data_IF_450287310624
#
_entry.id   IF_450287310624
#
_cell.length_a   1.000
_cell.length_b   1.000
_cell.length_c   1.000
_cell.angle_alpha   90.00
_cell.angle_beta   90.00
_cell.angle_gamma   90.00
#
_symmetry.space_group_name_H-M   'P 1'
#
loop_
_entity.id
_entity.type
_entity.pdbx_description
1 polymer ?
#
# COMPACT_ATOMS: atom_id res chain seq x y z
N UNK A 1 -15.97 -35.52 15.33
CA UNK A 1 -14.70 -35.55 13.98
C UNK A 1 -14.39 -33.93 13.63
N UNK A 2 -13.53 -33.56 14.02
CA UNK A 2 -12.95 -32.03 14.41
C UNK A 2 -12.62 -31.81 13.00
N UNK A 3 -13.09 -30.80 11.41
CA UNK A 3 -12.39 -31.02 10.25
C UNK A 3 -11.30 -29.83 10.61
N UNK A 4 -9.93 -30.04 10.70
CA UNK A 4 -8.84 -29.32 10.54
C UNK A 4 -9.06 -28.02 9.46
N UNK A 5 -8.44 -26.67 9.31
CA UNK A 5 -8.70 -26.27 8.30
C UNK A 5 -7.10 -25.29 8.38
N UNK A 6 -6.33 -25.62 7.24
CA UNK A 6 -5.49 -24.40 6.82
C UNK A 6 -5.06 -23.56 5.82
N UNK A 7 -4.24 -22.64 5.74
CA UNK A 7 -4.19 -21.69 4.83
C UNK A 7 -3.13 -22.53 3.78
N UNK A 8 -3.07 -22.25 2.79
CA UNK A 8 -2.43 -22.36 1.70
C UNK A 8 -1.36 -21.83 1.41
N UNK A 9 -1.82 -20.50 1.97
CA UNK A 9 -1.18 -19.50 1.38
C UNK A 9 -1.07 -18.54 2.51
N UNK A 10 -0.21 -16.91 2.55
CA UNK A 10 -0.65 -15.87 3.30
C UNK A 10 -0.42 -14.55 2.22
N UNK A 11 -1.19 -13.90 2.66
CA UNK A 11 -1.48 -12.30 2.00
C UNK A 11 -1.43 -11.55 2.83
N UNK A 12 -1.16 -10.10 2.55
CA UNK A 12 -1.15 -8.69 2.82
C UNK A 12 -1.88 -8.09 1.69
N UNK A 13 -3.28 -7.38 2.73
CA UNK A 13 -4.10 -6.96 1.91
C UNK A 13 -3.89 -5.16 2.90
N UNK A 14 -4.19 -4.10 1.65
CA UNK A 14 -4.57 -3.34 2.12
C UNK A 14 -5.82 -2.31 1.20
N UNK A 15 -6.32 -1.02 2.20
CA UNK A 15 -7.14 -0.72 1.20
C UNK A 15 -6.95 1.03 0.93
N UNK A 16 -6.83 1.93 0.19
CA UNK A 16 -6.11 2.86 -0.20
C UNK A 16 -7.40 3.48 -0.85
N UNK A 17 -8.15 5.03 -0.09
CA UNK A 17 -8.82 5.63 -0.98
C UNK A 17 -8.09 7.19 -1.62
N UNK A 18 -8.18 6.89 -2.52
CA UNK A 18 -7.97 8.11 -3.89
C UNK A 18 -9.02 9.11 -3.76
N UNK A 19 -9.16 10.36 -4.04
CA UNK A 19 -9.58 11.41 -4.44
C UNK A 19 -8.61 11.91 -5.49
N UNK A 20 -9.40 11.98 -6.70
CA UNK A 20 -9.53 12.43 -8.20
C UNK A 20 -9.96 14.20 -7.95
N UNK A 21 -8.91 15.38 -7.84
CA UNK A 21 -9.62 16.81 -7.86
C UNK A 21 -9.17 17.53 -9.19
N UNK A 22 -10.15 18.36 -9.66
CA UNK A 22 -9.86 18.78 -11.08
C UNK A 22 -10.12 17.35 -12.08
N UNK A 23 -10.95 16.85 -11.73
CA UNK A 23 -11.52 15.49 -12.93
C UNK A 23 -11.44 16.66 -14.23
N UNK A 24 -11.96 17.22 -14.40
CA UNK A 24 -12.34 18.19 -15.68
C UNK A 24 -10.86 18.68 -16.45
N UNK A 25 -9.69 19.03 -15.34
CA UNK A 25 -8.44 19.22 -16.23
C UNK A 25 -8.06 17.85 -16.49
N UNK A 26 -8.18 16.76 -15.61
CA UNK A 26 -7.43 15.79 -16.02
C UNK A 26 -8.19 14.73 -17.41
N UNK A 27 -9.35 15.44 -17.94
CA UNK A 27 -10.17 15.00 -18.87
C UNK A 27 -9.13 15.09 -20.40
N UNK A 28 -8.04 16.38 -20.05
CA UNK A 28 -6.83 16.58 -21.47
C UNK A 28 -5.78 16.24 -21.55
N UNK A 29 -5.44 15.41 -20.50
CA UNK A 29 -4.55 14.24 -20.41
C UNK A 29 -3.97 13.63 -22.20
N UNK A 30 -2.94 13.13 -22.28
CA UNK A 30 -3.25 12.64 -23.29
C UNK A 30 -3.02 10.94 -23.36
N UNK A 31 -3.35 9.72 -24.52
CA UNK A 31 -3.40 8.54 -24.04
C UNK A 31 -2.83 7.51 -23.29
N UNK A 32 -1.57 7.94 -23.25
CA UNK A 32 -0.19 7.44 -22.75
C UNK A 32 -0.19 7.92 -21.51
N UNK A 33 -1.10 9.26 -20.86
CA UNK A 33 -0.62 10.24 -19.49
C UNK A 33 -1.32 9.10 -18.65
N UNK A 34 -0.68 8.84 -17.59
CA UNK A 34 -1.17 8.79 -16.04
C UNK A 34 -0.63 9.20 -14.94
N UNK A 35 -1.17 9.95 -13.83
CA UNK A 35 -0.95 10.55 -12.83
C UNK A 35 -0.72 9.43 -11.64
N UNK A 36 0.63 9.63 -10.73
CA UNK A 36 0.90 8.24 -9.95
C UNK A 36 0.58 9.09 -8.97
N UNK A 37 0.19 7.92 -7.36
CA UNK A 37 -0.15 8.56 -6.80
C UNK A 37 1.51 8.39 -5.86
N UNK A 38 1.38 8.67 -4.11
CA UNK A 38 2.30 8.38 -3.43
C UNK A 38 2.42 7.41 -3.09
N UNK A 39 3.47 6.64 -2.99
CA UNK A 39 4.02 5.30 -2.93
C UNK A 39 3.51 4.51 -1.28
N UNK A 40 3.22 3.54 -1.74
CA UNK A 40 2.16 2.53 -0.58
C UNK A 40 3.05 1.48 -0.15
N UNK A 41 3.20 0.63 0.59
CA UNK A 41 3.76 -0.21 1.50
C UNK A 41 2.70 -1.27 1.71
N UNK A 42 2.76 -2.55 1.07
CA UNK A 42 1.97 -3.92 0.96
C UNK A 42 2.24 -4.89 0.72
N UNK A 43 2.57 -5.77 1.85
CA UNK A 43 3.04 -7.13 1.83
C UNK A 43 4.72 -6.73 1.55
N UNK A 44 5.02 -5.95 2.23
CA UNK A 44 6.81 -5.98 2.32
C UNK A 44 7.27 -5.01 0.96
N UNK A 45 6.50 -5.05 -0.29
CA UNK A 45 7.08 -3.99 -1.53
C UNK A 45 6.65 -2.92 -1.25
N UNK A 46 7.32 -1.93 -2.22
CA UNK A 46 6.77 -0.30 -2.50
C UNK A 46 5.83 -0.41 -3.85
N UNK A 47 4.99 0.13 -3.69
CA UNK A 47 3.62 0.09 -5.22
C UNK A 47 3.17 1.70 -5.07
N UNK A 48 2.87 2.00 -6.51
CA UNK A 48 1.92 3.27 -7.02
C UNK A 48 0.94 2.53 -7.27
N UNK A 49 0.13 3.20 -7.23
CA UNK A 49 -1.34 3.10 -8.20
C UNK A 49 -1.28 4.57 -9.47
N UNK A 50 -1.69 4.69 -10.46
CA UNK A 50 -1.50 5.61 -11.37
C UNK A 50 -2.86 5.33 -12.13
N UNK A 51 -3.47 6.33 -12.38
CA UNK A 51 -4.70 6.80 -12.66
C UNK A 51 -4.71 7.65 -14.40
N UNK A 52 -5.18 6.67 -14.96
CA UNK A 52 -5.55 8.06 -16.11
C UNK A 52 -7.43 7.84 -16.59
N UNK A 53 -7.62 8.75 -16.60
CA UNK A 53 -9.20 9.44 -17.49
C UNK A 53 -9.20 8.75 -18.92
N UNK A 54 -8.42 8.96 -19.67
CA UNK A 54 -8.39 8.49 -20.90
C UNK A 54 -7.90 7.42 -21.30
N UNK A 55 -7.91 6.61 -20.97
CA UNK A 55 -7.82 4.86 -21.89
C UNK A 55 -9.00 5.22 -22.94
N UNK A 56 -8.38 4.19 -23.72
CA UNK A 56 -9.05 3.82 -25.13
C UNK A 56 -9.40 2.39 -24.75
N UNK A 57 -10.50 1.63 -24.60
CA UNK A 57 -10.87 0.42 -24.70
C UNK A 57 -12.01 0.08 -26.10
N UNK A 58 -12.12 -0.29 -27.21
CA UNK A 58 -12.98 -0.62 -27.37
C UNK A 58 -13.93 0.69 -28.54
N UNK A 59 -13.24 1.59 -28.75
CA UNK A 59 -13.15 3.03 -29.31
C UNK A 59 -13.99 3.86 -28.27
N UNK A 60 -14.03 3.69 -26.83
CA UNK A 60 -14.64 4.05 -25.41
C UNK A 60 -13.59 4.68 -24.69
N UNK A 61 -13.78 6.39 -24.52
CA UNK A 61 -12.93 6.47 -23.41
C UNK A 61 -13.42 6.31 -21.43
N UNK A 62 -12.45 5.39 -21.07
CA UNK A 62 -12.38 4.53 -19.81
C UNK A 62 -11.81 5.62 -18.94
N UNK A 63 -12.11 5.84 -17.81
CA UNK A 63 -11.71 5.73 -16.29
C UNK A 63 -10.65 4.70 -16.03
N UNK A 64 -9.58 4.58 -15.98
CA UNK A 64 -8.57 3.13 -15.73
C UNK A 64 -7.61 3.59 -14.78
N UNK A 65 -7.07 2.56 -13.90
CA UNK A 65 -6.22 2.11 -13.18
C UNK A 65 -5.15 1.47 -13.45
N UNK A 66 -3.89 1.45 -12.36
CA UNK A 66 -3.08 0.15 -13.05
C UNK A 66 -2.42 0.23 -11.55
N UNK A 67 -1.63 -0.75 -11.33
CA UNK A 67 -0.98 -0.59 -10.14
C UNK A 67 0.81 -0.74 -10.85
N UNK A 68 1.71 -0.19 -10.53
CA UNK A 68 3.15 -0.50 -10.39
C UNK A 68 4.02 -0.74 -9.18
N UNK A 69 5.13 -1.53 -9.63
CA UNK A 69 5.90 -2.22 -8.34
C UNK A 69 7.28 -0.92 -8.02
N UNK A 70 7.62 -0.32 -7.17
CA UNK A 70 8.49 0.33 -7.48
C UNK A 70 10.00 -0.07 -7.57
N UNK A 71 10.54 -1.25 -6.52
CA UNK A 71 11.69 -1.72 -6.29
C UNK A 71 11.08 -3.31 -6.58
N UNK A 72 12.71 -3.95 -7.29
CA UNK A 72 12.45 -5.14 -8.01
C UNK A 72 12.26 -6.03 -6.73
N UNK A 73 11.66 -7.00 -7.18
CA UNK A 73 11.31 -8.68 -5.92
C UNK A 73 13.14 -8.77 -5.02
N UNK A 74 13.00 -9.60 -4.49
CA UNK A 74 14.09 -9.77 -3.60
C UNK A 74 14.23 -11.13 -4.24
N UNK A 75 13.61 -12.05 -4.50
CA UNK A 75 13.50 -13.45 -4.81
C UNK A 75 12.84 -13.84 -6.01
N UNK A 76 11.65 -14.00 -5.66
CA UNK A 76 10.68 -14.19 -7.16
C UNK A 76 9.48 -12.95 -7.38
N UNK A 77 8.75 -13.84 -9.02
CA UNK A 77 7.95 -13.14 -8.98
C UNK A 77 6.78 -12.47 -7.88
N UNK A 78 6.84 -11.41 -7.80
CA UNK A 78 5.29 -10.82 -7.05
C UNK A 78 4.07 -10.91 -7.32
N UNK A 79 3.39 -11.99 -6.78
CA UNK A 79 1.70 -12.32 -7.18
C UNK A 79 1.03 -11.17 -6.38
N UNK A 80 0.47 -9.95 -7.01
CA UNK A 80 -0.61 -8.85 -6.52
C UNK A 80 -1.76 -9.26 -7.44
N UNK A 81 -3.32 -9.10 -6.81
CA UNK A 81 -4.54 -8.72 -7.36
C UNK A 81 -4.60 -7.13 -6.79
N UNK A 82 -5.43 -6.56 -7.78
CA UNK A 82 -5.27 -4.88 -7.81
C UNK A 82 -6.99 -4.76 -8.29
N UNK A 83 -7.54 -3.82 -7.32
CA UNK A 83 -9.50 -3.88 -6.83
C UNK A 83 -9.53 -2.66 -6.92
N UNK A 84 -10.56 -2.16 -7.94
CA UNK A 84 -10.91 -0.56 -7.48
C UNK A 84 -12.80 -0.66 -7.80
N UNK A 85 -13.13 0.18 -6.94
CA UNK A 85 -13.93 0.29 -6.70
C UNK A 85 -15.02 1.93 -6.54
N UNK A 86 -15.88 2.70 -7.24
CA UNK A 86 -16.08 3.93 -7.36
C UNK A 86 -16.57 3.88 -5.76
N UNK A 87 -16.44 5.65 -5.19
CA UNK A 87 -17.39 5.58 -4.13
C UNK A 87 -18.44 6.67 -4.12
N UNK A 88 -19.51 6.35 -4.02
CA UNK A 88 -20.66 7.05 -3.97
C UNK A 88 -20.85 7.94 -2.39
N UNK A 89 -21.11 9.02 -2.82
CA UNK A 89 -21.16 10.34 -1.77
C UNK A 89 -22.70 9.35 -1.19
N UNK A 90 -22.90 10.02 -0.03
CA UNK A 90 -23.48 10.00 0.82
C UNK A 90 -24.69 10.67 0.65
N UNK A 91 -25.49 10.30 -0.48
CA UNK A 91 -26.89 11.14 -0.46
C UNK A 91 -27.49 11.92 0.22
N UNK A 92 -27.45 12.94 -0.01
CA UNK A 92 -28.76 14.11 0.13
C UNK A 92 -30.00 13.20 -0.57
N UNK A 93 -30.84 13.12 0.52
CA UNK A 93 -32.14 12.49 0.07
C UNK A 93 -32.68 13.01 -1.69
N UNK A 94 -32.84 11.75 -2.71
CA UNK A 94 -33.65 11.70 -3.77
C UNK A 94 -33.29 11.50 -4.89
N UNK A 95 -32.08 11.19 -5.08
CA UNK A 95 -31.64 11.21 -6.59
C UNK A 95 -31.47 9.65 -6.66
N UNK A 96 -32.87 9.03 -7.55
CA UNK A 96 -32.20 8.22 -8.95
C UNK A 96 -31.41 8.04 -9.33
N UNK A 97 -29.79 7.98 -8.54
CA UNK A 97 -28.65 7.89 -9.02
C UNK A 97 -28.80 6.51 -10.46
N UNK A 98 -28.53 6.92 -11.73
CA UNK A 98 -28.10 5.78 -12.63
C UNK A 98 -27.14 5.28 -12.12
N UNK A 99 -26.98 3.86 -11.75
CA UNK A 99 -25.74 3.00 -11.60
C UNK A 99 -24.66 3.29 -13.08
N UNK A 100 -23.40 2.83 -12.77
CA UNK A 100 -22.30 2.78 -13.42
C UNK A 100 -22.53 1.04 -14.65
N UNK A 101 -23.79 1.38 -14.98
CA UNK A 101 -23.87 0.41 -15.75
C UNK A 101 -22.90 0.08 -17.07
N UNK A 102 -22.39 -0.81 -17.79
CA UNK A 102 -21.89 -0.80 -18.19
C UNK A 102 -22.88 -1.44 -19.33
N UNK A 103 -22.71 -0.91 -20.43
CA UNK A 103 -23.32 -1.98 -21.99
C UNK A 103 -24.01 -3.16 -21.35
N UNK A 104 -22.80 -4.03 -20.88
CA UNK A 104 -23.21 -5.53 -20.04
C UNK A 104 -24.34 -6.06 -19.33
N UNK A 105 -24.89 -5.34 -18.46
CA UNK A 105 -25.66 -5.05 -17.86
C UNK A 105 -24.85 -5.87 -16.30
N UNK A 106 -23.36 -5.57 -15.99
CA UNK A 106 -23.11 -6.27 -15.11
C UNK A 106 -23.00 -5.50 -13.98
N UNK A 107 -23.84 -6.01 -12.88
CA UNK A 107 -23.71 -4.85 -11.68
C UNK A 107 -22.46 -4.66 -10.88
N UNK A 108 -22.10 -5.15 -10.90
CA UNK A 108 -20.39 -4.89 -10.12
C UNK A 108 -20.17 -3.33 -11.04
N UNK A 109 -20.23 -2.64 -9.35
CA UNK A 109 -19.47 -1.65 -9.23
C UNK A 109 -17.88 -1.21 -9.59
N UNK A 110 -17.31 -2.83 -9.62
CA UNK A 110 -16.07 -3.17 -9.51
C UNK A 110 -14.94 -3.74 -10.93
N UNK A 111 -13.87 -3.41 -10.55
CA UNK A 111 -12.83 -4.08 -11.69
C UNK A 111 -11.32 -4.83 -11.02
N UNK A 112 -10.75 -5.65 -11.55
CA UNK A 112 -9.77 -6.31 -10.63
C UNK A 112 -8.88 -6.58 -11.80
N UNK A 113 -7.74 -6.99 -11.64
CA UNK A 113 -6.65 -7.70 -12.27
C UNK A 113 -6.06 -8.39 -11.07
N UNK A 114 -5.16 -9.32 -11.68
CA UNK A 114 -3.75 -10.45 -10.90
C UNK A 114 -2.58 -10.18 -11.87
N UNK A 115 -1.80 -9.39 -11.54
CA UNK A 115 -0.85 -9.70 -11.76
C UNK A 115 0.76 -10.03 -11.30
N UNK A 116 1.75 -10.64 -11.91
CA UNK A 116 3.02 -11.19 -11.55
C UNK A 116 3.88 -10.50 -11.97
N UNK A 117 4.36 -9.60 -11.40
CA UNK A 117 5.75 -8.79 -11.21
C UNK A 117 6.83 -9.17 -11.05
N UNK A 118 7.76 -8.87 -11.71
CA UNK A 118 9.01 -9.51 -12.21
C UNK A 118 10.54 -8.85 -11.93
N UNK A 119 9.64 -7.33 -12.11
CA UNK A 119 10.83 -6.03 -12.42
C UNK A 119 10.51 -4.78 -11.59
N UNK A 120 11.74 -4.10 -11.08
CA UNK A 120 11.70 -2.75 -10.70
C UNK A 120 10.60 -1.96 -12.03
N UNK A 121 9.87 -0.90 -11.55
CA UNK A 121 9.04 -0.41 -12.29
C UNK A 121 8.16 -0.82 -13.16
N UNK A 122 7.82 -2.58 -13.13
CA UNK A 122 6.77 -2.96 -14.06
C UNK A 122 5.48 -2.58 -13.43
N UNK A 123 5.20 -2.52 -14.57
CA UNK A 123 3.30 -2.32 -14.52
C UNK A 123 1.95 -3.56 -14.26
N UNK A 124 1.31 -3.45 -13.97
CA UNK A 124 0.36 -4.41 -14.33
C UNK A 124 -0.45 -4.09 -15.49
N UNK A 125 -1.55 -5.22 -16.39
CA UNK A 125 -2.28 -4.25 -17.12
C UNK A 125 -3.12 -2.87 -16.39
N UNK A 126 -4.12 -2.28 -17.39
CA UNK A 126 -4.91 -0.97 -17.02
C UNK A 126 -5.94 -2.11 -16.51
N UNK A 127 -7.03 -1.43 -15.65
CA UNK A 127 -8.00 -1.91 -15.15
C UNK A 127 -8.90 -0.63 -15.53
N UNK A 128 -9.75 -1.04 -16.29
CA UNK A 128 -10.93 -0.35 -16.77
C UNK A 128 -11.91 -0.01 -15.76
N UNK A 129 -12.13 0.97 -14.76
CA UNK A 129 -13.28 0.96 -14.10
C UNK A 129 -14.46 1.33 -14.71
N UNK A 130 -14.60 2.59 -15.06
CA UNK A 130 -16.38 2.79 -16.00
C UNK A 130 -15.87 3.71 -16.96
N UNK A 131 -16.89 3.69 -18.05
CA UNK A 131 -16.56 4.16 -19.06
C UNK A 131 -17.04 6.02 -18.74
N UNK A 132 -16.09 6.71 -19.35
CA UNK A 132 -16.33 8.19 -19.23
C UNK A 132 -17.66 8.99 -18.84
N UNK A 133 -18.40 8.69 -19.75
CA UNK A 133 -19.56 9.11 -20.16
C UNK A 133 -20.67 8.68 -18.96
N UNK A 134 -20.51 7.17 -18.14
CA UNK A 134 -21.08 6.74 -17.62
C UNK A 134 -20.88 7.61 -16.19
N UNK A 135 -19.68 7.96 -15.64
CA UNK A 135 -19.32 8.52 -14.58
C UNK A 135 -20.13 10.02 -14.69
N UNK A 136 -19.56 10.56 -15.79
CA UNK A 136 -20.04 11.61 -15.66
C UNK A 136 -21.37 12.08 -15.54
N UNK A 137 -22.50 10.84 -16.01
CA UNK A 137 -23.87 10.70 -15.95
C UNK A 137 -24.46 10.01 -14.25
N UNK A 138 -23.26 9.96 -13.51
CA UNK A 138 -23.67 9.12 -12.05
C UNK A 138 -23.57 9.84 -10.92
N UNK A 139 -23.62 10.76 -11.16
CA UNK A 139 -23.72 12.08 -9.38
C UNK A 139 -22.74 12.02 -8.97
N UNK A 140 -22.01 10.70 -9.24
CA UNK A 140 -20.61 10.29 -8.40
C UNK A 140 -19.33 11.39 -8.01
N UNK A 141 -19.67 12.51 -9.47
CA UNK A 141 -18.47 13.70 -9.30
C UNK A 141 -19.14 14.34 -8.34
N UNK A 142 -18.83 14.87 -7.33
CA UNK A 142 -19.04 16.44 -6.89
C UNK A 142 -17.81 17.45 -6.73
N UNK A 143 -18.37 18.76 -7.02
CA UNK A 143 -16.91 19.67 -7.16
C UNK A 143 -15.69 19.37 -7.75
N UNK A 144 -15.87 18.79 -8.73
CA UNK A 144 -15.11 18.38 -10.11
C UNK A 144 -14.19 17.67 -9.29
N UNK A 145 -14.66 16.63 -8.04
CA UNK A 145 -13.78 15.65 -7.65
C UNK A 145 -14.15 14.35 -7.60
N UNK A 146 -14.27 12.85 -7.88
CA UNK A 146 -14.31 11.87 -7.48
C UNK A 146 -13.69 11.14 -5.99
N UNK A 147 -13.96 9.95 -5.84
CA UNK A 147 -13.22 9.32 -4.57
C UNK A 147 -13.32 7.27 -5.22
N UNK A 148 -12.10 6.84 -5.36
CA UNK A 148 -12.40 5.55 -5.78
C UNK A 148 -11.40 5.13 -4.84
N UNK A 149 -12.17 3.58 -3.97
CA UNK A 149 -11.38 2.63 -3.34
C UNK A 149 -10.68 1.73 -4.06
N UNK A 150 -9.18 1.58 -3.66
CA UNK A 150 -8.44 0.95 -4.32
C UNK A 150 -7.80 -0.41 -3.37
N UNK A 151 -7.83 -1.58 -3.64
CA UNK A 151 -7.44 -2.33 -2.79
C UNK A 151 -6.33 -3.71 -3.58
N UNK A 152 -5.16 -3.61 -2.62
CA UNK A 152 -3.95 -4.49 -2.90
C UNK A 152 -4.06 -5.52 -2.09
N UNK A 153 -3.58 -6.64 -2.39
CA UNK A 153 -3.73 -8.06 -2.03
C UNK A 153 -2.31 -8.23 -2.01
N UNK A 154 -1.52 -8.53 -1.72
CA UNK A 154 0.01 -9.23 -2.62
C UNK A 154 -0.06 -10.70 -1.34
N UNK A 155 0.03 -11.73 -1.95
CA UNK A 155 0.52 -12.90 -1.67
C UNK A 155 2.17 -12.76 -0.96
N UNK A 156 2.01 -13.15 0.51
CA UNK A 156 3.22 -13.05 1.31
C UNK A 156 3.49 -14.96 0.84
N UNK A 157 4.75 -14.52 1.07
CA UNK A 157 5.85 -16.19 1.00
C UNK A 157 5.36 -16.22 2.61
N UNK A 158 5.14 -17.26 3.06
CA UNK A 158 5.27 -17.74 4.38
C UNK A 158 6.71 -17.78 4.64
N UNK A 159 7.23 -17.02 5.57
CA UNK A 159 8.70 -17.62 6.03
C UNK A 159 8.58 -19.08 6.04
N UNK A 160 9.77 -19.17 5.18
CA UNK A 160 10.07 -20.72 4.98
C UNK A 160 10.33 -21.34 6.56
N UNK A 161 9.53 -22.25 7.04
CA UNK A 161 9.66 -22.91 8.34
C UNK A 161 11.10 -23.90 7.88
N UNK A 162 12.15 -23.23 8.11
CA UNK A 162 12.95 -23.51 8.38
C UNK A 162 13.39 -24.46 9.24
N UNK A 163 13.05 -25.85 9.51
CA UNK A 163 13.43 -26.86 10.30
C UNK A 163 15.30 -26.51 10.36
N UNK A 164 15.40 -25.45 11.46
CA UNK A 164 16.66 -25.48 12.00
C UNK A 164 17.02 -25.07 13.11
N UNK A 165 17.06 -26.00 14.51
CA UNK A 165 17.16 -25.82 15.35
C UNK A 165 18.56 -24.60 15.72
N UNK A 166 18.80 -23.91 16.14
CA UNK A 166 19.97 -22.72 16.54
C UNK A 166 20.11 -21.61 15.77
N UNK A 167 19.64 -20.61 15.64
CA UNK A 167 19.96 -19.20 15.84
C UNK A 167 19.37 -18.18 15.50
N UNK A 168 19.17 -17.45 16.31
CA UNK A 168 18.51 -15.87 17.09
C UNK A 168 17.27 -15.47 15.55
N UNK A 169 15.91 -15.34 16.25
CA UNK A 169 14.98 -15.07 15.56
C UNK A 169 15.24 -13.36 14.84
N UNK A 170 14.76 -13.11 13.51
CA UNK A 170 14.57 -12.01 13.10
C UNK A 170 13.12 -11.47 13.30
N UNK A 171 13.28 -10.10 14.99
CA UNK A 171 12.55 -9.60 15.39
C UNK A 171 11.30 -8.99 13.89
N UNK A 172 10.00 -9.39 14.45
CA UNK A 172 9.00 -8.95 13.35
C UNK A 172 8.31 -8.12 14.31
N UNK A 173 8.53 -6.92 14.88
CA UNK A 173 7.57 -6.34 15.27
C UNK A 173 8.61 -4.62 14.92
N UNK A 174 7.21 -4.14 14.20
CA UNK A 174 6.85 -2.59 14.80
C UNK A 174 7.36 -1.59 16.08
N UNK A 175 8.26 -1.96 16.38
CA UNK A 175 9.12 -1.44 17.02
C UNK A 175 10.13 -0.05 16.68
N UNK A 176 9.44 1.31 17.05
CA UNK A 176 10.35 2.42 17.11
C UNK A 176 11.72 2.42 17.63
N UNK A 177 12.89 2.79 17.07
CA UNK A 177 14.50 3.04 17.27
C UNK A 177 14.21 3.59 18.46
N UNK A 178 13.83 4.35 19.31
CA UNK A 178 13.97 4.83 20.45
C UNK A 178 13.65 3.85 21.45
N UNK A 179 12.50 2.68 21.14
CA UNK A 179 12.33 1.64 22.27
C UNK A 179 13.23 0.96 22.43
N UNK A 180 14.00 0.19 21.19
CA UNK A 180 15.23 -0.49 21.34
C UNK A 180 16.09 0.04 21.48
N UNK A 181 16.74 1.06 22.03
CA UNK A 181 17.78 2.24 22.62
C UNK A 181 17.26 2.26 24.08
N UNK A 182 16.05 2.32 24.29
CA UNK A 182 15.63 2.62 25.66
C UNK A 182 15.73 0.62 26.33
N UNK A 183 15.30 -0.33 25.98
CA UNK A 183 15.47 -1.51 26.32
C UNK A 183 17.58 -1.74 26.65
N UNK A 184 18.09 -1.67 25.18
CA UNK A 184 19.34 -1.89 25.35
C UNK A 184 20.15 -0.99 26.83
N UNK A 185 19.44 0.66 27.11
CA UNK A 185 19.78 1.00 28.36
C UNK A 185 19.15 0.23 29.86
N UNK A 186 17.76 -0.03 29.39
CA UNK A 186 17.23 -0.95 30.39
C UNK A 186 17.96 -2.31 30.97
N UNK A 187 18.46 -2.98 30.02
CA UNK A 187 18.83 -4.28 29.96
C UNK A 187 20.53 -3.99 30.37
N UNK A 188 21.20 -2.74 30.23
CA UNK A 188 22.47 -3.27 30.32
C UNK A 188 23.43 -3.56 29.55
N UNK A 189 22.63 -4.34 28.24
CA UNK A 189 23.29 -4.83 26.81
C UNK A 189 24.37 -4.08 26.30
N UNK A 190 25.50 -4.73 26.19
CA UNK A 190 26.59 -4.01 25.02
C UNK A 190 27.08 -2.94 25.94
N UNK A 191 26.64 -2.36 27.62
CA UNK A 191 27.02 -1.34 27.90
C UNK A 191 28.95 -1.29 27.86
N UNK A 192 29.41 -0.17 27.79
CA UNK A 192 30.97 -0.03 27.80
C UNK A 192 31.30 1.15 28.70
N UNK A 193 30.71 1.82 29.56
CA UNK A 193 30.61 2.65 30.31
C UNK A 193 29.98 2.88 31.75
N UNK A 194 30.04 3.16 32.56
CA UNK A 194 29.10 3.39 33.92
C UNK A 194 28.97 4.83 34.36
N UNK A 195 28.31 5.65 34.84
CA UNK A 195 28.15 6.77 35.22
C UNK A 195 28.23 6.69 37.00
N UNK A 196 28.46 7.67 37.52
CA UNK A 196 28.61 7.25 38.84
C UNK A 196 27.57 8.68 39.70
N UNK A 197 25.67 8.77 39.70
CA UNK A 197 25.89 10.16 40.23
C UNK A 197 25.44 9.42 41.75
N UNK A 198 25.42 10.77 42.71
CA UNK A 198 25.29 10.84 44.13
C UNK A 198 25.42 9.53 44.86
N UNK A 199 26.50 8.67 44.32
CA UNK A 199 26.99 7.10 44.68
C UNK A 199 26.29 5.98 43.59
N UNK A 200 25.35 6.45 43.34
CA UNK A 200 24.46 5.58 42.69
C UNK A 200 25.20 4.94 41.31
N UNK A 201 25.49 3.60 40.60
CA UNK A 201 25.79 3.50 39.16
C UNK A 201 25.19 2.70 38.26
N UNK A 202 25.05 3.55 37.17
CA UNK A 202 24.18 3.61 35.90
C UNK A 202 25.25 3.25 34.58
N UNK A 203 24.96 1.65 34.28
CA UNK A 203 25.57 1.16 33.04
C UNK A 203 24.91 2.15 31.59
N UNK A 204 26.04 2.14 30.77
CA UNK A 204 25.70 3.44 29.56
C UNK A 204 26.34 2.98 28.26
N UNK A 205 26.11 3.42 27.49
CA UNK A 205 26.56 3.21 26.07
C UNK A 205 27.58 4.46 25.34
N UNK A 206 28.87 4.63 24.96
CA UNK A 206 29.68 5.79 25.37
C UNK A 206 28.93 6.55 23.63
N UNK A 207 28.87 5.22 23.00
CA UNK A 207 28.56 6.09 21.40
C UNK A 207 27.12 6.47 21.26
N UNK A 208 26.21 6.31 22.34
CA UNK A 208 25.12 6.80 22.49
C UNK A 208 24.97 8.20 23.19
N UNK A 209 26.05 8.61 24.36
CA UNK A 209 26.08 9.81 24.95
C UNK A 209 26.59 10.15 23.94
N UNK A 210 28.06 10.03 23.53
CA UNK A 210 28.70 11.08 22.73
C UNK A 210 28.16 11.45 21.44
N UNK A 211 26.81 11.07 20.80
CA UNK A 211 25.74 11.09 19.61
C UNK A 211 24.77 11.91 20.52
N UNK A 212 24.53 12.09 21.76
CA UNK A 212 23.55 13.85 21.78
C UNK A 212 23.77 14.12 23.20
N UNK A 213 25.22 14.54 23.21
CA UNK A 213 25.72 14.96 24.24
C UNK A 213 27.42 15.71 24.00
N UNK A 214 28.05 17.33 23.64
CA UNK A 214 28.72 17.29 23.23
C UNK A 214 30.04 16.98 24.54
N UNK A 215 29.43 16.83 25.66
CA UNK A 215 30.07 17.30 27.00
C UNK A 215 30.94 15.26 26.82
N UNK A 216 30.19 14.43 26.19
CA UNK A 216 30.41 13.21 26.45
C UNK A 216 31.02 12.27 25.24
N UNK A 217 30.65 13.63 24.37
CA UNK A 217 31.89 13.72 23.06
C UNK A 217 32.91 13.47 22.86
N UNK A 218 33.50 15.13 23.99
CA UNK A 218 34.84 15.58 24.36
C UNK A 218 36.17 14.52 24.81
#
# INVERSE_FOLDING_TARGET
>A
MGVSSSNLTDAATAVHMFKINGYSATRTMGRTDSLPSKPLAVGGYQWQVHYTPSLVVDGNYWVAFKLVLLAAPRRDDVKAAFRCRPVRPPSSSNSYGTRLRDASGSDNDEAQISHAFKRAEESSGWVPLCKRNALEKSGIIMEDSFTVECTVTVITELPDTVTTANVLQPYTGSQSLHHHLGELLKNGTGSDVTLVVSGESFAAHKAILASRSPVFMA
#
